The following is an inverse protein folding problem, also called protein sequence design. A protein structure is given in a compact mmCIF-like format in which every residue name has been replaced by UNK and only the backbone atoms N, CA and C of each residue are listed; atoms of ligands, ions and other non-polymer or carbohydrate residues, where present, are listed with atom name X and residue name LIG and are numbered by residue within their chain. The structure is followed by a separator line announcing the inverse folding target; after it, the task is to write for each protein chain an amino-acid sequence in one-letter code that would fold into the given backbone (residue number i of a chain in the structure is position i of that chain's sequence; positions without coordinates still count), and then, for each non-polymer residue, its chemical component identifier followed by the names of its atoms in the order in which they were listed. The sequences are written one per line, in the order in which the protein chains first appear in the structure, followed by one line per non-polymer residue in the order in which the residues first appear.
data_IF_293639675878
#
_entry.id   IF_293639675878
#
_cell.length_a   1.000
_cell.length_b   1.000
_cell.length_c   1.000
_cell.angle_alpha   90.00
_cell.angle_beta   90.00
_cell.angle_gamma   90.00
#
_symmetry.space_group_name_H-M   'P 1'
#
loop_
_entity.id
_entity.type
_entity.pdbx_description
1 polymer ?
#
# COMPACT_ATOMS: atom_id res chain seq x y z
N UNK A 1 -4.24 -2.67 8.98
CA UNK A 1 -3.03 -1.93 9.48
C UNK A 1 -2.35 -2.66 9.70
N UNK A 2 -1.14 -1.98 9.31
CA UNK A 2 -0.13 -2.17 9.24
C UNK A 2 1.04 -2.15 10.07
N UNK A 3 1.97 -2.85 10.94
CA UNK A 3 3.21 -2.22 11.61
C UNK A 3 4.00 -1.35 10.25
N UNK A 4 4.91 -0.96 10.61
CA UNK A 4 5.78 0.01 9.61
C UNK A 4 6.78 -1.51 9.06
N UNK A 5 7.52 -2.22 9.49
CA UNK A 5 7.47 -3.40 8.42
C UNK A 5 7.23 -4.15 7.63
N UNK A 6 5.81 -4.10 8.17
CA UNK A 6 4.60 -4.92 7.12
C UNK A 6 4.34 -4.20 6.06
N UNK A 7 4.45 -2.61 6.40
CA UNK A 7 4.10 -2.00 5.49
C UNK A 7 5.55 -1.53 4.18
N UNK A 8 6.58 -1.44 4.82
CA UNK A 8 8.05 -1.66 3.71
C UNK A 8 7.38 -3.21 3.06
N UNK A 9 7.16 -4.58 3.96
CA UNK A 9 7.77 -5.23 3.04
C UNK A 9 6.53 -5.40 2.11
N UNK A 10 5.42 -5.11 2.16
CA UNK A 10 3.98 -5.32 1.12
C UNK A 10 4.58 -4.12 -0.14
N UNK A 11 4.62 -3.04 0.42
CA UNK A 11 5.40 -2.09 -0.76
C UNK A 11 6.75 -2.58 -1.47
N UNK A 12 7.60 -3.06 -1.14
CA UNK A 12 8.85 -3.99 -2.10
C UNK A 12 8.32 -5.09 -2.57
N UNK A 13 7.08 -5.28 -1.95
CA UNK A 13 6.61 -6.50 -2.90
C UNK A 13 5.56 -6.21 -4.45
N UNK A 14 4.96 -5.22 -3.70
CA UNK A 14 4.12 -4.25 -5.41
C UNK A 14 4.98 -3.65 -6.10
N UNK A 15 6.31 -3.18 -5.48
CA UNK A 15 7.32 -2.29 -6.74
C UNK A 15 7.84 -3.61 -7.58
N UNK A 16 8.39 -4.25 -6.73
CA UNK A 16 8.50 -5.79 -7.79
C UNK A 16 7.64 -6.38 -8.76
N UNK A 17 5.96 -6.48 -8.26
CA UNK A 17 4.97 -7.20 -9.01
C UNK A 17 4.76 -6.03 -9.91
N UNK A 18 4.78 -4.70 -9.98
CA UNK A 18 4.00 -3.36 -10.58
C UNK A 18 5.33 -2.51 -10.44
N UNK A 19 6.46 -2.54 -11.51
CA UNK A 19 6.99 -1.33 -10.82
C UNK A 19 6.75 -0.02 -11.57
N UNK A 20 5.30 0.07 -12.57
CA UNK A 20 5.14 1.37 -12.95
C UNK A 20 4.02 1.72 -12.20
N UNK A 21 3.80 0.99 -10.48
CA UNK A 21 2.86 1.84 -9.55
C UNK A 21 3.72 2.67 -8.83
N UNK A 22 3.46 3.93 -8.33
CA UNK A 22 3.82 4.59 -7.17
C UNK A 22 2.81 4.34 -5.96
N UNK A 23 4.22 3.77 -4.86
CA UNK A 23 3.21 3.31 -3.77
C UNK A 23 3.87 4.00 -2.35
N UNK A 24 3.14 4.63 -1.74
CA UNK A 24 3.53 5.50 -0.75
C UNK A 24 2.87 5.06 1.20
N UNK A 25 3.96 4.57 1.57
CA UNK A 25 3.61 4.53 3.11
C UNK A 25 3.25 5.68 4.01
N UNK A 26 1.98 5.84 4.41
CA UNK A 26 1.91 6.59 5.58
C UNK A 26 1.28 6.31 6.64
N UNK A 27 1.30 6.72 7.69
CA UNK A 27 1.27 6.53 9.01
C UNK A 27 -0.32 7.76 9.61
N UNK A 28 -0.96 6.70 10.13
CA UNK A 28 -2.00 7.22 10.94
C UNK A 28 -1.77 7.39 12.06
N UNK A 29 -2.17 8.33 12.99
CA UNK A 29 -1.63 8.68 13.78
C UNK A 29 -2.45 8.67 15.30
N UNK A 30 -2.93 7.19 15.45
CA UNK A 30 -3.87 7.46 16.55
C UNK A 30 -3.97 7.32 18.22
N UNK A 31 -4.34 7.64 18.87
CA UNK A 31 -3.37 8.22 20.11
C UNK A 31 -2.52 7.42 21.48
N UNK A 32 -2.04 6.07 21.05
CA UNK A 32 -1.39 5.56 21.31
C UNK A 32 -0.44 4.35 20.74
N UNK A 33 -0.77 4.25 19.31
CA UNK A 33 -0.21 3.42 18.37
C UNK A 33 0.05 3.79 16.49
N UNK A 34 0.73 4.28 16.16
CA UNK A 34 1.33 4.42 14.77
C UNK A 34 0.71 3.42 13.99
N UNK A 35 -0.51 3.37 13.14
CA UNK A 35 -1.07 2.64 12.12
C UNK A 35 -0.14 2.76 10.73
N UNK A 36 0.14 2.22 10.01
CA UNK A 36 0.45 2.46 8.75
C UNK A 36 -0.23 1.39 7.60
N UNK A 37 -0.26 2.48 6.10
CA UNK A 37 -1.15 2.11 5.27
C UNK A 37 -0.46 2.68 4.16
N UNK A 38 -0.63 1.70 2.92
CA UNK A 38 -0.07 2.29 1.51
C UNK A 38 -1.14 2.90 0.69
N UNK A 39 -0.82 3.95 0.20
CA UNK A 39 -1.64 4.70 -0.77
C UNK A 39 -0.99 4.45 -2.29
N UNK A 40 -1.37 3.23 -3.09
CA UNK A 40 -1.51 3.06 -4.40
C UNK A 40 -1.65 3.81 -5.52
N UNK A 41 -0.71 4.93 -6.42
CA UNK A 41 -1.50 5.43 -7.25
C UNK A 41 -0.22 5.24 -8.55
N UNK A 42 -0.85 5.77 -9.87
CA UNK A 42 -0.61 5.31 -11.19
C UNK A 42 -0.85 6.81 -11.69
N UNK A 43 0.74 7.48 -12.50
CA UNK A 43 1.07 8.53 -13.25
C UNK A 43 0.48 9.41 -12.34
N UNK A 44 0.48 9.61 -11.16
CA UNK A 44 0.02 10.66 -10.29
C UNK A 44 -1.24 10.95 -9.60
N UNK A 45 -2.35 9.61 -10.57
CA UNK A 45 -3.65 9.36 -9.77
C UNK A 45 -3.81 8.37 -8.70
N UNK A 46 -4.35 8.70 -7.67
CA UNK A 46 -4.76 7.74 -6.88
C UNK A 46 -5.93 6.74 -7.25
N UNK A 47 -5.33 5.50 -6.97
CA UNK A 47 -6.04 4.29 -7.27
C UNK A 47 -6.77 3.91 -6.06
N UNK A 48 -6.18 3.51 -4.93
CA UNK A 48 -7.00 2.91 -4.03
C UNK A 48 -5.91 2.90 -2.75
N UNK A 49 -6.31 2.76 -1.17
CA UNK A 49 -5.46 2.82 -0.25
C UNK A 49 -5.59 1.24 0.39
N UNK A 50 -4.32 0.68 0.84
CA UNK A 50 -3.84 -0.47 1.13
C UNK A 50 -3.67 -0.18 3.03
N UNK A 51 -4.80 -1.09 3.89
CA UNK A 51 -4.74 -1.09 5.04
C UNK A 51 -4.68 -2.55 6.00
N UNK A 52 -4.42 -3.78 5.04
CA UNK A 52 -4.03 -5.01 5.57
C UNK A 52 -3.56 -6.21 4.03
N UNK A 53 -3.22 -6.56 4.26
CA UNK A 53 -2.58 -7.84 2.05
C UNK A 53 -4.06 -8.11 1.73
N UNK A 54 -4.88 -8.27 2.49
CA UNK A 54 -6.27 -8.62 1.97
C UNK A 54 -6.86 -7.82 0.82
N UNK A 55 -7.01 -6.99 1.09
CA UNK A 55 -6.99 -5.17 0.57
C UNK A 55 -6.19 -5.54 -0.83
N UNK A 56 -4.87 -5.24 -1.03
CA UNK A 56 -4.02 -5.87 -2.02
C UNK A 56 -4.43 -6.59 -2.90
N UNK A 57 -4.55 -8.04 -2.48
CA UNK A 57 -5.18 -8.99 -2.75
C UNK A 57 -6.22 -8.67 -3.71
N UNK A 58 -7.21 -8.42 -3.40
CA UNK A 58 -8.11 -8.17 -4.10
C UNK A 58 -8.40 -6.90 -4.92
N UNK A 59 -7.66 -6.04 -4.51
CA UNK A 59 -7.76 -4.87 -5.56
C UNK A 59 -6.39 -4.73 -6.76
N UNK A 60 -5.61 -5.54 -6.15
CA UNK A 60 -4.30 -5.60 -7.46
C UNK A 60 -4.84 -6.09 -8.69
N UNK A 61 -5.70 -6.78 -8.82
CA UNK A 61 -6.13 -7.20 -10.30
C UNK A 61 -6.44 -5.75 -10.87
N UNK A 62 -7.13 -4.63 -10.38
CA UNK A 62 -7.46 -3.06 -10.94
C UNK A 62 -6.43 -2.35 -11.38
N UNK A 63 -5.05 -2.55 -11.32
CA UNK A 63 -3.69 -1.97 -11.22
C UNK A 63 -2.85 -2.95 -12.23
N UNK A 64 -2.75 -4.05 -12.26
CA UNK A 64 -2.30 -4.71 -12.98
C UNK A 64 -1.89 -5.64 -14.11
N UNK A 65 -3.65 -5.73 -14.34
CA UNK A 65 -4.44 -5.78 -15.44
C UNK A 65 -3.87 -5.74 -16.73
#
# INVERSE_FOLDING_TARGET
MFTQEQAIALRDMICKEAPYLDVQIQAEAPPLTYKYYLIVSQQGKLRFVVRDEAQWQERKHLVIS
#
